data_IF_371753111971
#
_entry.id   IF_371753111971
#
_cell.length_a   1.000
_cell.length_b   1.000
_cell.length_c   1.000
_cell.angle_alpha   90.00
_cell.angle_beta   90.00
_cell.angle_gamma   90.00
#
_symmetry.space_group_name_H-M   'P 1'
#
loop_
_entity.id
_entity.type
_entity.pdbx_description
1 polymer ?
#
# COMPACT_ATOMS: atom_id res chain seq x y z
N UNK A 1 80.45 4.95 -16.43
CA UNK A 1 81.07 4.85 -17.48
C UNK A 1 79.51 3.99 -18.78
N UNK A 2 79.34 4.82 -19.55
CA UNK A 2 79.39 4.00 -20.70
C UNK A 2 78.30 3.02 -20.85
N UNK A 3 77.16 2.88 -21.58
CA UNK A 3 76.97 3.71 -23.42
C UNK A 3 75.31 2.99 -23.41
N UNK A 4 74.18 3.82 -23.47
CA UNK A 4 73.63 4.20 -25.16
C UNK A 4 73.57 2.56 -26.00
N UNK A 5 72.37 2.89 -26.36
CA UNK A 5 71.84 2.94 -28.11
C UNK A 5 70.64 1.91 -27.84
N UNK A 6 69.20 2.75 -27.76
CA UNK A 6 69.06 3.27 -29.47
C UNK A 6 68.25 2.71 -30.27
N UNK A 7 67.38 2.92 -30.82
CA UNK A 7 66.17 2.44 -32.27
C UNK A 7 65.85 0.77 -32.31
N UNK A 8 64.54 0.75 -32.27
CA UNK A 8 63.73 1.17 -33.79
C UNK A 8 62.71 0.88 -33.66
N UNK A 9 61.72 0.73 -33.92
CA UNK A 9 60.53 1.00 -34.65
C UNK A 9 59.40 -0.25 -35.02
N UNK A 10 58.93 -0.64 -35.28
CA UNK A 10 57.67 -0.89 -35.82
C UNK A 10 55.74 -0.77 -35.65
N UNK A 11 55.55 -0.15 -36.34
CA UNK A 11 54.15 0.18 -36.07
C UNK A 11 53.56 -0.80 -36.72
N UNK A 12 52.22 -1.67 -36.15
CA UNK A 12 51.45 -2.48 -36.66
C UNK A 12 50.06 -2.10 -35.78
N UNK A 13 48.98 -1.50 -37.03
CA UNK A 13 48.31 -0.81 -36.55
C UNK A 13 46.62 -2.66 -36.71
N UNK A 14 46.11 -2.50 -35.21
CA UNK A 14 45.63 -3.45 -34.97
C UNK A 14 43.89 -2.35 -34.70
N UNK A 15 43.13 -2.43 -35.18
CA UNK A 15 41.98 -1.98 -35.22
C UNK A 15 41.17 -2.75 -34.85
N UNK A 16 40.56 -2.66 -33.30
CA UNK A 16 40.01 -3.36 -32.67
C UNK A 16 38.59 -2.76 -32.47
N UNK A 17 37.35 -3.02 -33.44
CA UNK A 17 35.89 -3.13 -32.75
C UNK A 17 35.89 -3.05 -31.24
N UNK A 18 35.87 -1.82 -30.97
CA UNK A 18 35.55 -1.85 -29.01
C UNK A 18 33.86 -1.46 -29.23
N UNK A 19 33.09 -3.14 -28.98
CA UNK A 19 31.77 -2.89 -28.86
C UNK A 19 31.54 -2.01 -27.84
N UNK A 20 30.70 -1.23 -28.17
CA UNK A 20 30.70 -0.18 -26.77
C UNK A 20 29.45 -0.36 -26.08
N UNK A 21 29.65 -0.84 -24.63
CA UNK A 21 28.67 -1.19 -23.67
C UNK A 21 27.93 0.07 -23.23
N UNK A 22 26.62 0.22 -23.96
CA UNK A 22 26.03 1.19 -23.96
C UNK A 22 25.56 1.54 -22.51
N UNK A 23 26.17 2.17 -21.29
CA UNK A 23 25.53 2.44 -20.37
C UNK A 23 24.18 2.82 -20.60
N UNK A 24 23.22 2.42 -19.92
CA UNK A 24 21.81 2.96 -20.18
C UNK A 24 21.87 4.34 -19.00
N UNK A 25 21.86 5.19 -19.53
CA UNK A 25 21.77 6.57 -18.36
C UNK A 25 20.23 6.52 -18.25
N UNK A 26 20.57 6.73 -16.26
CA UNK A 26 19.05 7.07 -15.84
C UNK A 26 18.65 8.03 -16.90
N UNK A 27 17.43 7.59 -17.41
CA UNK A 27 16.34 8.88 -17.79
C UNK A 27 15.73 9.49 -16.43
N UNK A 28 16.03 11.04 -16.70
CA UNK A 28 14.83 11.94 -15.44
C UNK A 28 13.58 11.17 -15.01
N UNK A 29 13.06 10.62 -14.24
CA UNK A 29 11.66 10.88 -14.15
C UNK A 29 11.04 12.06 -14.38
N UNK A 30 10.66 11.74 -15.51
CA UNK A 30 9.52 13.02 -16.02
C UNK A 30 7.84 12.24 -15.36
N UNK A 31 7.72 13.45 -14.24
CA UNK A 31 6.38 12.89 -13.78
C UNK A 31 5.35 13.73 -14.09
N UNK A 32 4.95 12.77 -15.40
CA UNK A 32 3.58 13.02 -16.20
C UNK A 32 3.82 12.19 -17.19
N UNK A 33 2.52 11.32 -17.06
CA UNK A 33 1.84 10.52 -17.62
C UNK A 33 1.25 9.43 -16.70
N UNK A 34 0.15 9.44 -16.51
CA UNK A 34 -0.94 8.82 -16.21
C UNK A 34 -0.22 7.13 -16.75
N UNK A 35 0.34 6.43 -16.13
CA UNK A 35 0.62 4.96 -16.22
C UNK A 35 -0.72 4.30 -15.63
N UNK A 36 -1.79 3.51 -16.86
CA UNK A 36 -2.58 2.72 -16.66
C UNK A 36 -2.30 1.95 -15.79
N UNK A 37 -2.13 1.69 -14.47
CA UNK A 37 -1.87 0.25 -13.55
C UNK A 37 -2.30 -0.68 -14.16
N UNK A 38 -1.28 -1.37 -14.70
CA UNK A 38 -1.78 -3.08 -15.05
C UNK A 38 -2.15 -4.22 -13.96
N UNK A 39 -3.23 -4.53 -14.07
CA UNK A 39 -3.92 -5.77 -12.52
C UNK A 39 -2.82 -6.55 -12.88
N UNK A 40 -1.80 -6.41 -13.99
CA UNK A 40 -1.38 -7.96 -13.86
C UNK A 40 0.03 -7.67 -13.21
N UNK A 41 0.74 -6.44 -12.63
CA UNK A 41 1.52 -6.35 -11.85
C UNK A 41 0.99 -5.76 -10.28
N UNK A 42 -0.03 -6.02 -9.46
CA UNK A 42 -0.81 -5.95 -8.33
C UNK A 42 -1.08 -7.40 -7.63
N UNK A 43 -1.25 -6.75 -6.54
CA UNK A 43 -1.39 -8.33 -5.93
C UNK A 43 -3.06 -8.19 -5.38
N UNK A 44 -3.74 -9.30 -5.97
CA UNK A 44 -5.02 -9.45 -6.05
C UNK A 44 -5.35 -9.53 -4.08
N UNK A 45 -6.55 -9.06 -4.24
CA UNK A 45 -6.88 -9.05 -2.58
C UNK A 45 -7.29 -10.49 -1.80
N UNK A 46 -6.33 -10.46 -0.63
CA UNK A 46 -6.72 -12.08 0.10
C UNK A 46 -8.23 -11.86 0.98
N UNK A 47 -9.03 -10.84 1.16
CA UNK A 47 -10.17 -10.54 1.28
C UNK A 47 -11.11 -10.66 0.72
N UNK A 48 -11.71 -11.67 0.78
CA UNK A 48 -12.66 -12.41 -0.28
C UNK A 48 -13.82 -12.12 0.83
N UNK A 49 -14.12 -12.40 2.06
CA UNK A 49 -15.39 -12.17 2.83
C UNK A 49 -14.89 -11.20 4.13
N UNK A 50 -15.54 -10.27 3.76
CA UNK A 50 -15.89 -9.07 4.52
C UNK A 50 -17.03 -8.74 5.25
N UNK A 51 -17.25 -7.79 6.10
CA UNK A 51 -18.48 -7.52 6.97
C UNK A 51 -19.64 -8.46 7.21
N UNK A 52 -18.56 -9.52 7.63
CA UNK A 52 -19.41 -10.61 7.93
C UNK A 52 -19.91 -11.24 9.69
N UNK A 53 -19.64 -10.03 10.08
CA UNK A 53 -20.00 -9.47 11.48
C UNK A 53 -20.91 -9.60 12.04
N UNK A 54 -22.13 -9.89 12.28
CA UNK A 54 -23.34 -9.43 12.39
C UNK A 54 -23.81 -8.44 13.15
N UNK A 55 -24.27 -7.30 12.57
CA UNK A 55 -24.62 -6.00 13.65
C UNK A 55 -23.05 -5.08 14.14
N UNK A 56 -22.53 -5.29 13.06
CA UNK A 56 -20.62 -4.45 13.14
C UNK A 56 -20.72 -3.59 11.70
N UNK A 57 -20.51 -2.87 11.84
CA UNK A 57 -20.85 -1.98 10.52
C UNK A 57 -19.55 -1.01 10.51
N UNK A 58 -18.84 -0.97 9.31
CA UNK A 58 -18.37 0.22 9.38
C UNK A 58 -18.16 0.82 7.91
N UNK A 59 -18.48 2.28 7.96
CA UNK A 59 -18.76 3.28 6.98
C UNK A 59 -17.98 4.41 6.78
N UNK A 60 -18.06 4.87 5.52
CA UNK A 60 -17.04 6.11 5.69
C UNK A 60 -18.09 7.52 5.52
N UNK A 61 -17.18 8.68 6.54
CA UNK A 61 -18.17 9.45 6.62
C UNK A 61 -18.18 10.45 6.12
N UNK A 62 -19.43 10.74 5.40
CA UNK A 62 -19.86 11.73 4.70
C UNK A 62 -19.06 13.05 4.29
N UNK A 63 -18.16 13.57 3.36
CA UNK A 63 -17.25 14.75 3.37
C UNK A 63 -15.73 14.52 4.07
N UNK A 64 -15.20 13.66 3.69
CA UNK A 64 -14.13 13.70 4.72
C UNK A 64 -13.21 13.13 3.59
N UNK A 65 -13.57 12.09 2.75
CA UNK A 65 -12.17 11.16 1.62
C UNK A 65 -11.53 12.34 1.17
N UNK A 66 -10.33 12.05 1.30
CA UNK A 66 -9.53 12.86 0.53
C UNK A 66 -8.50 12.16 -0.35
N UNK A 67 -7.70 12.55 -0.81
CA UNK A 67 -6.53 11.38 -1.70
C UNK A 67 -5.54 11.37 -0.09
N UNK A 68 -5.57 11.78 0.70
CA UNK A 68 -4.67 11.18 2.39
C UNK A 68 -4.80 10.73 3.11
N UNK A 69 -6.57 10.71 3.33
CA UNK A 69 -7.03 10.42 4.01
C UNK A 69 -8.65 10.11 4.30
N UNK A 70 -9.33 9.80 5.09
CA UNK A 70 -10.69 9.60 5.74
C UNK A 70 -11.31 9.82 7.21
N UNK A 71 -12.05 9.82 7.21
CA UNK A 71 -13.15 9.26 8.32
C UNK A 71 -13.53 7.85 8.13
N UNK A 72 -13.84 7.05 9.40
CA UNK A 72 -14.77 5.97 9.36
C UNK A 72 -15.45 5.87 10.26
N UNK A 73 -16.70 5.52 10.31
CA UNK A 73 -17.30 5.12 11.39
C UNK A 73 -17.28 4.03 11.33
N UNK A 74 -17.51 3.58 13.27
CA UNK A 74 -17.41 1.98 13.10
C UNK A 74 -18.56 1.96 14.39
N UNK A 75 -19.77 0.54 14.38
CA UNK A 75 -21.01 0.88 15.05
C UNK A 75 -21.52 -0.66 15.59
N UNK A 76 -21.35 -0.81 16.63
CA UNK A 76 -21.64 -1.87 17.34
C UNK A 76 -22.92 -2.13 17.61
N UNK A 77 -23.94 -2.61 16.71
CA UNK A 77 -25.15 -3.48 17.01
C UNK A 77 -25.64 -4.84 17.21
N UNK A 78 -24.35 -5.11 17.58
CA UNK A 78 -24.58 -6.73 18.67
C UNK A 78 -24.72 -6.62 19.49
N UNK A 79 -24.45 -7.71 20.25
CA UNK A 79 -24.47 -7.98 21.58
C UNK A 79 -23.32 -8.39 22.25
N UNK A 80 -21.70 -8.44 21.34
CA UNK A 80 -20.71 -9.00 22.00
C UNK A 80 -19.69 -7.29 21.79
N UNK A 81 -18.88 -7.44 22.49
CA UNK A 81 -17.41 -6.47 22.81
C UNK A 81 -17.03 -6.81 21.53
N UNK A 82 -16.38 -6.03 21.19
CA UNK A 82 -15.62 -5.70 19.51
C UNK A 82 -14.05 -5.25 19.93
N UNK A 83 -13.42 -5.22 19.70
CA UNK A 83 -12.01 -5.12 20.01
C UNK A 83 -11.42 -4.26 18.03
N UNK A 84 -10.20 -3.46 17.76
CA UNK A 84 -9.74 -3.21 16.82
C UNK A 84 -8.63 -2.37 17.00
N UNK A 85 -8.03 -2.62 16.01
CA UNK A 85 -6.49 -1.91 16.58
C UNK A 85 -6.13 -0.71 15.20
N UNK A 86 -4.81 0.01 15.17
CA UNK A 86 -4.74 0.82 13.91
C UNK A 86 -4.41 0.61 13.09
N UNK A 87 -4.61 -1.28 12.29
CA UNK A 87 -4.11 -1.48 11.33
C UNK A 87 -5.24 -1.52 10.49
N UNK A 88 -4.85 -0.75 9.66
CA UNK A 88 -5.27 -0.82 8.24
C UNK A 88 -4.71 -1.48 6.71
N UNK A 89 -5.50 -1.58 5.77
CA UNK A 89 -5.12 -1.99 4.23
C UNK A 89 -5.93 -1.31 3.15
N UNK A 90 -5.52 -1.01 2.41
CA UNK A 90 -6.36 -0.08 1.06
C UNK A 90 -5.88 -0.78 0.28
N UNK A 91 -7.19 -1.37 -0.64
CA UNK A 91 -7.75 -2.11 -1.85
C UNK A 91 -8.32 -1.02 -3.19
N UNK A 92 -7.89 -0.88 -4.11
CA UNK A 92 -8.10 -0.74 -5.34
C UNK A 92 -8.61 -1.45 -6.16
N UNK A 93 -10.10 -1.22 -6.88
CA UNK A 93 -11.02 -1.49 -7.74
C UNK A 93 -10.86 -1.49 -9.29
N UNK A 94 -10.53 -2.50 -9.87
CA UNK A 94 -9.79 -2.39 -11.41
C UNK A 94 -10.62 -3.71 -11.93
N UNK A 95 -11.04 -3.70 -12.93
CA UNK A 95 -12.24 -4.17 -13.58
C UNK A 95 -12.87 -5.39 -12.96
N UNK A 96 -13.81 -4.67 -12.05
CA UNK A 96 -14.60 -5.27 -11.01
C UNK A 96 -13.93 -6.30 -9.75
N UNK A 97 -12.70 -6.31 -9.94
CA UNK A 97 -11.45 -6.83 -9.07
C UNK A 97 -10.93 -6.18 -8.04
N UNK A 98 -10.86 -6.42 -6.81
CA UNK A 98 -9.39 -5.75 -5.75
C UNK A 98 -8.21 -6.13 -5.76
N UNK A 99 -8.03 -5.13 -5.65
CA UNK A 99 -6.24 -5.18 -5.82
C UNK A 99 -5.38 -4.75 -4.37
N UNK A 100 -4.44 -5.16 -3.26
CA UNK A 100 -4.04 -4.35 -2.26
C UNK A 100 -3.54 -3.01 -3.02
N UNK A 101 -3.46 -1.70 -2.97
CA UNK A 101 -2.24 -0.87 -2.93
C UNK A 101 -1.25 -1.18 -2.66
N UNK A 102 -0.37 -0.37 -3.49
CA UNK A 102 1.28 -1.00 -3.21
C UNK A 102 1.54 -0.11 -2.33
N UNK A 103 2.19 -0.61 -0.97
CA UNK A 103 2.66 0.48 -0.30
C UNK A 103 4.17 1.63 -0.59
N UNK A 104 4.30 2.48 -0.54
CA UNK A 104 5.56 3.48 -0.85
C UNK A 104 6.90 3.88 0.33
N UNK A 105 6.43 3.40 0.94
CA UNK A 105 7.95 3.18 1.68
C UNK A 105 8.71 2.15 1.71
N UNK A 106 9.90 2.13 1.82
CA UNK A 106 10.57 1.41 1.87
C UNK A 106 11.50 0.64 3.00
N UNK A 107 11.49 -0.61 2.80
CA UNK A 107 11.78 -1.06 4.80
C UNK A 107 10.81 -1.87 5.56
N UNK A 108 10.84 -1.96 6.52
CA UNK A 108 10.03 -2.82 7.50
C UNK A 108 9.35 -1.26 8.00
N UNK A 109 7.57 -1.78 8.27
CA UNK A 109 6.49 -0.59 9.02
C UNK A 109 5.62 -1.50 9.76
N UNK A 110 5.03 -0.98 10.68
CA UNK A 110 4.14 -1.67 11.59
C UNK A 110 3.16 -0.37 12.24
N UNK A 111 2.06 -0.85 12.80
CA UNK A 111 1.38 -0.09 13.07
C UNK A 111 1.36 -0.22 14.98
N UNK A 112 1.22 0.97 15.49
CA UNK A 112 0.83 0.48 17.22
C UNK A 112 -0.32 -0.62 17.59
N UNK A 113 0.53 -1.30 18.67
CA UNK A 113 -0.63 -2.11 19.02
C UNK A 113 -1.32 -1.70 20.10
N UNK A 114 -2.03 -1.20 20.00
CA UNK A 114 -3.11 0.61 20.35
C UNK A 114 -4.44 -0.81 19.99
N UNK A 115 -5.39 -1.20 21.19
CA UNK A 115 -6.76 -1.43 21.13
C UNK A 115 -7.73 -0.76 21.65
N UNK A 116 -8.75 -0.46 20.61
CA UNK A 116 -9.98 0.29 20.87
C UNK A 116 -10.78 -0.55 21.16
N UNK A 117 -11.62 -0.50 22.25
CA UNK A 117 -12.69 -1.44 22.56
C UNK A 117 -13.97 -0.32 22.00
N UNK A 118 -14.80 -1.19 21.64
CA UNK A 118 -16.19 -1.13 20.96
C UNK A 118 -17.13 -2.04 20.88
N UNK A 119 -17.51 -1.62 22.63
CA UNK A 119 -18.90 -2.19 23.22
C UNK A 119 -19.99 -1.90 22.64
N UNK A 120 -20.87 -3.28 22.84
CA UNK A 120 -22.69 -2.98 22.44
C UNK A 120 -22.85 -1.97 22.42
N UNK A 121 -23.54 -1.40 21.32
CA UNK A 121 -24.35 0.05 21.24
C UNK A 121 -23.26 1.43 20.78
N UNK A 122 -22.18 0.94 20.60
CA UNK A 122 -21.20 1.95 20.52
C UNK A 122 -21.13 2.37 19.31
N UNK A 123 -20.65 3.30 19.13
CA UNK A 123 -19.94 3.76 17.70
C UNK A 123 -19.16 4.91 17.47
N UNK A 124 -18.36 4.70 17.29
CA UNK A 124 -16.54 5.69 17.07
C UNK A 124 -16.35 5.99 15.86
N UNK A 125 -15.73 7.46 16.04
CA UNK A 125 -15.02 7.70 14.43
C UNK A 125 -13.53 7.43 14.79
N UNK A 126 -13.14 6.94 13.74
CA UNK A 126 -11.64 6.73 13.50
C UNK A 126 -11.18 7.09 11.97
N UNK A 127 -10.06 8.24 12.35
CA UNK A 127 -9.85 8.95 11.38
C UNK A 127 -8.36 8.55 10.88
N UNK A 128 -7.73 8.43 9.69
CA UNK A 128 -6.99 8.16 9.48
C UNK A 128 -6.25 8.84 8.39
N UNK A 129 -4.96 8.93 8.41
CA UNK A 129 -4.20 9.57 7.21
C UNK A 129 -3.01 8.52 6.97
N UNK A 130 -3.28 8.14 5.14
CA UNK A 130 -2.40 6.87 4.66
C UNK A 130 -1.24 7.52 4.10
N UNK A 131 -1.36 9.35 4.24
CA UNK A 131 0.30 9.54 3.06
C UNK A 131 1.62 8.87 3.58
N UNK A 132 1.49 8.98 4.46
CA UNK A 132 2.94 7.85 5.17
C UNK A 132 3.03 6.77 4.85
N UNK A 133 2.27 5.80 4.52
CA UNK A 133 2.34 4.68 4.06
C UNK A 133 1.92 4.43 2.71
N UNK A 134 0.57 5.04 2.05
CA UNK A 134 0.50 4.95 0.52
C UNK A 134 0.85 6.11 -0.46
N UNK A 135 0.86 7.03 0.12
CA UNK A 135 1.27 8.14 -0.48
C UNK A 135 -0.33 8.79 -0.44
N UNK A 136 -0.09 10.10 -1.92
CA UNK A 136 -1.42 10.39 -2.28
C UNK A 136 -2.35 9.26 -3.32
N UNK A 137 -3.46 9.15 -3.15
CA UNK A 137 -4.19 8.37 -4.21
C UNK A 137 -4.48 8.82 -4.86
N UNK A 138 -4.66 8.51 -6.52
CA UNK A 138 -5.25 8.77 -7.66
C UNK A 138 -6.29 8.55 -7.68
N UNK A 139 -7.05 9.26 -8.52
CA UNK A 139 -8.27 9.43 -9.16
C UNK A 139 -8.60 7.39 -9.01
N UNK A 140 -9.79 7.01 -8.74
CA UNK A 140 -10.37 5.44 -8.65
C UNK A 140 -11.70 5.40 -7.58
N UNK A 141 -11.79 4.35 -7.74
CA UNK A 141 -12.53 3.30 -6.65
C UNK A 141 -11.92 2.85 -5.93
N UNK A 142 -11.89 2.90 -4.42
CA UNK A 142 -11.10 2.13 -3.78
C UNK A 142 -12.23 1.78 -2.34
N UNK A 143 -11.46 0.62 -1.28
CA UNK A 143 -11.65 0.04 0.26
C UNK A 143 -10.62 -0.16 1.31
N UNK A 144 -11.45 0.48 1.94
CA UNK A 144 -10.09 0.38 3.26
C UNK A 144 -10.84 -1.13 3.77
N UNK A 145 -9.92 -1.55 4.36
CA UNK A 145 -10.03 -2.92 4.97
C UNK A 145 -9.39 -2.54 6.93
N UNK A 146 -10.07 -2.97 7.64
CA UNK A 146 -9.75 -3.26 9.29
C UNK A 146 -10.11 -4.50 9.75
N UNK A 147 -9.21 -5.08 10.23
CA UNK A 147 -9.55 -5.87 11.42
C UNK A 147 -10.12 -5.33 12.46
N UNK A 148 -11.15 -6.72 12.95
CA UNK A 148 -11.97 -6.55 14.24
C UNK A 148 -12.25 -7.55 15.01
N UNK A 149 -12.25 -7.93 16.03
CA UNK A 149 -12.14 -9.16 17.19
C UNK A 149 -13.50 -9.20 17.95
N UNK A 150 -13.89 -10.30 17.69
CA UNK A 150 -15.02 -10.58 18.68
C UNK A 150 -14.52 -10.96 19.82
N UNK A 151 -13.77 -10.02 20.65
CA UNK A 151 -13.29 -10.26 21.72
C UNK A 151 -13.91 -10.84 22.89
N UNK A 152 -13.62 -11.99 23.44
CA UNK A 152 -13.66 -12.78 24.81
C UNK A 152 -12.91 -12.78 26.09
N UNK A 153 -11.89 -12.45 25.52
CA UNK A 153 -10.51 -12.18 26.56
C UNK A 153 -9.28 -12.78 25.97
N UNK A 154 -8.37 -12.39 26.68
CA UNK A 154 -6.88 -12.52 26.34
C UNK A 154 -6.10 -13.68 25.25
N UNK A 155 -6.13 -14.11 24.55
CA UNK A 155 -6.02 -15.45 23.59
C UNK A 155 -7.44 -16.14 23.47
N UNK A 156 -8.49 -15.31 23.42
CA UNK A 156 -9.99 -15.50 23.40
C UNK A 156 -10.58 -14.85 22.15
N UNK A 157 -10.21 -14.76 21.17
CA UNK A 157 -11.37 -13.92 20.32
C UNK A 157 -11.31 -14.66 18.57
N UNK A 158 -12.17 -13.93 18.18
CA UNK A 158 -12.27 -14.59 16.69
C UNK A 158 -11.97 -13.20 15.72
N UNK A 159 -11.15 -13.08 14.43
CA UNK A 159 -10.76 -12.49 14.00
C UNK A 159 -11.99 -11.97 12.40
N UNK A 160 -12.70 -11.07 12.25
CA UNK A 160 -13.16 -10.51 11.27
C UNK A 160 -12.54 -9.26 10.38
N UNK A 161 -13.33 -9.42 9.10
CA UNK A 161 -12.29 -8.08 8.39
C UNK A 161 -14.07 -6.92 8.07
N UNK A 162 -13.82 -5.66 8.43
CA UNK A 162 -14.64 -4.87 7.81
C UNK A 162 -13.91 -3.90 6.28
N UNK A 163 -14.84 -3.76 5.76
CA UNK A 163 -14.52 -2.95 4.66
C UNK A 163 -15.52 -1.76 4.16
N UNK A 164 -14.80 -0.46 3.84
CA UNK A 164 -15.58 0.46 3.94
C UNK A 164 -15.26 1.18 2.50
N UNK A 165 -15.94 1.19 1.16
CA UNK A 165 -15.95 1.50 -0.02
C UNK A 165 -16.41 2.96 -0.39
N UNK A 166 -14.65 3.71 -0.92
CA UNK A 166 -14.65 5.15 -1.16
C UNK A 166 -14.45 5.32 -2.74
N UNK A 167 -14.63 6.61 -3.08
CA UNK A 167 -14.38 7.20 -4.55
C UNK A 167 -13.36 8.26 -3.95
N UNK A 168 -12.03 8.59 -5.06
CA UNK A 168 -11.06 10.09 -5.36
C UNK A 168 -11.76 10.10 -6.35
N UNK A 169 -12.14 11.27 -6.86
CA UNK A 169 -12.28 11.84 -7.42
C UNK A 169 -11.96 13.05 -8.34
#
# INVERSE_FOLDING_TARGET
>A
MRKILALIMAALLSIVALGGCMNKGATPFDGTKGETENANDLVPTKYETVNDLEGVTMTVKGGTVSPNGLTLTIENNSDINCLYGQFFLLEKKLDDKWYEVPVTIEGDYGFEDIGYELAPGDKQEWETDWQWLYGSLDKGRYRIIKDILDFRGTGDFDTHYLAAEFTID
#
